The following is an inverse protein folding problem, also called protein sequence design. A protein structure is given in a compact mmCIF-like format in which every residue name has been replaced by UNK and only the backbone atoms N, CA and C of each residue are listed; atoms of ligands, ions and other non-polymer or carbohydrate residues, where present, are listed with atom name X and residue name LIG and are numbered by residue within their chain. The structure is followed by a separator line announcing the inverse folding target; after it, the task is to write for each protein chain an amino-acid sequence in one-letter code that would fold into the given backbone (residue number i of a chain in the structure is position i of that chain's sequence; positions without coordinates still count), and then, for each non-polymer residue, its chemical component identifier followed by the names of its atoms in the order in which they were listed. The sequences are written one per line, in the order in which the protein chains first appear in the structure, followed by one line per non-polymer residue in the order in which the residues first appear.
data_IF_254978815684
#
_entry.id   IF_254978815684
#
_cell.length_a   1.000
_cell.length_b   1.000
_cell.length_c   1.000
_cell.angle_alpha   90.00
_cell.angle_beta   90.00
_cell.angle_gamma   90.00
#
_symmetry.space_group_name_H-M   'P 1'
#
loop_
_entity.id
_entity.type
_entity.pdbx_description
1 polymer ?
#
# COMPACT_ATOMS: atom_id res chain seq x y z
N UNK A 1 14.20 -3.84 -12.81
CA UNK A 1 12.89 -4.56 -12.02
C UNK A 1 12.18 -2.60 -11.17
N UNK A 2 11.36 -2.12 -10.89
CA UNK A 2 11.03 -1.46 -11.06
C UNK A 2 10.83 -0.83 -9.52
N UNK A 3 11.37 -0.10 -9.11
CA UNK A 3 11.61 0.89 -8.06
C UNK A 3 11.26 2.14 -7.60
N UNK A 4 10.09 1.88 -6.47
CA UNK A 4 9.40 2.97 -5.63
C UNK A 4 9.80 3.35 -4.73
N UNK A 5 9.98 4.81 -4.24
CA UNK A 5 10.49 5.59 -3.04
C UNK A 5 9.09 6.45 -2.60
N UNK A 6 8.93 6.14 -1.47
CA UNK A 6 8.09 6.50 -0.34
C UNK A 6 8.55 6.83 0.99
N UNK A 7 8.08 8.47 1.65
CA UNK A 7 8.37 9.07 2.74
C UNK A 7 8.50 10.18 2.59
N UNK A 8 8.10 11.69 3.23
CA UNK A 8 9.18 12.92 2.96
C UNK A 8 8.92 13.77 1.70
N UNK A 9 7.56 13.01 1.21
CA UNK A 9 7.38 13.68 -0.39
C UNK A 9 6.19 14.80 -0.18
N UNK A 10 6.70 16.05 -0.53
CA UNK A 10 5.31 16.96 -0.22
C UNK A 10 5.71 17.94 -1.12
N UNK A 11 6.56 18.10 -2.18
CA UNK A 11 6.20 18.94 -3.21
C UNK A 11 6.99 18.37 -4.68
N UNK A 12 6.61 19.28 -5.67
CA UNK A 12 6.79 18.27 -7.02
C UNK A 12 8.03 18.08 -7.27
N UNK A 13 9.46 19.12 -6.96
CA UNK A 13 10.59 19.22 -6.96
C UNK A 13 11.21 17.86 -6.10
N UNK A 14 10.74 17.16 -5.04
CA UNK A 14 11.12 15.83 -3.98
C UNK A 14 10.44 14.87 -5.53
N UNK A 15 9.55 14.81 -5.96
CA UNK A 15 9.09 13.61 -7.11
C UNK A 15 10.24 13.90 -8.24
N UNK A 16 10.74 15.05 -8.62
CA UNK A 16 11.35 15.37 -9.43
C UNK A 16 12.53 14.93 -9.18
N UNK A 17 13.01 15.34 -8.18
CA UNK A 17 15.02 14.38 -7.91
C UNK A 17 14.47 12.97 -7.67
N UNK A 18 13.24 12.54 -6.90
CA UNK A 18 13.30 10.77 -7.04
C UNK A 18 13.39 10.49 -8.59
N UNK A 19 12.44 11.05 -8.80
CA UNK A 19 13.07 10.29 -9.91
C UNK A 19 13.57 10.22 -11.07
N UNK A 20 14.68 11.31 -11.05
CA UNK A 20 15.63 11.61 -11.52
C UNK A 20 16.74 10.58 -10.83
N UNK A 21 17.21 10.55 -9.65
CA UNK A 21 17.40 9.65 -9.25
C UNK A 21 17.25 8.03 -9.61
N UNK A 22 16.16 7.83 -10.43
CA UNK A 22 16.16 6.49 -11.15
C UNK A 22 14.97 5.95 -10.15
N UNK A 23 13.94 6.63 -9.72
CA UNK A 23 12.68 5.50 -8.90
C UNK A 23 11.55 5.82 -9.99
N UNK A 24 11.00 4.79 -10.58
CA UNK A 24 9.77 5.11 -11.20
C UNK A 24 8.27 5.60 -10.79
N UNK A 25 8.50 5.02 -9.39
CA UNK A 25 7.23 5.77 -9.03
C UNK A 25 7.85 6.51 -7.57
N UNK A 26 6.54 7.23 -6.93
CA UNK A 26 6.79 8.06 -5.85
C UNK A 26 5.73 7.57 -5.17
N UNK A 27 5.87 7.30 -3.19
CA UNK A 27 4.66 6.63 -2.66
C UNK A 27 4.29 7.79 -2.00
N UNK A 28 2.41 8.56 -2.03
CA UNK A 28 2.59 9.16 -1.20
C UNK A 28 1.69 8.76 -0.15
N UNK A 29 1.65 9.56 1.04
CA UNK A 29 0.40 8.84 2.55
C UNK A 29 0.27 10.21 3.37
N UNK A 30 0.96 10.35 4.24
CA UNK A 30 0.38 11.75 5.09
C UNK A 30 -0.27 13.21 4.26
N UNK A 31 0.84 13.33 3.05
CA UNK A 31 0.97 14.76 2.56
C UNK A 31 -0.52 14.08 1.39
N UNK A 32 -0.69 13.48 1.21
CA UNK A 32 -2.25 13.23 0.35
C UNK A 32 -3.51 13.03 0.76
N UNK A 33 -3.57 12.79 2.55
CA UNK A 33 -4.33 12.70 3.13
C UNK A 33 -4.87 14.23 3.26
N UNK A 34 -3.51 14.86 3.97
CA UNK A 34 -3.94 16.59 3.96
C UNK A 34 -3.92 16.98 3.01
N UNK A 35 -3.23 16.74 2.01
CA UNK A 35 -3.58 18.08 0.71
C UNK A 35 -4.03 16.65 -0.59
N UNK A 36 -5.05 16.42 -1.10
CA UNK A 36 -5.30 15.36 -1.82
C UNK A 36 -5.13 16.17 -3.23
N UNK A 37 -5.33 17.63 -3.56
CA UNK A 37 -4.99 17.94 -4.87
C UNK A 37 -3.97 18.15 -4.91
N UNK A 38 -2.90 17.64 -4.74
CA UNK A 38 -1.36 17.46 -4.81
C UNK A 38 -1.05 16.28 -5.50
N UNK A 39 -2.44 15.26 -5.31
CA UNK A 39 -2.08 14.08 -6.17
C UNK A 39 -2.31 14.37 -7.61
N UNK A 40 -3.25 15.18 -8.16
CA UNK A 40 -3.88 15.94 -9.56
C UNK A 40 -2.35 16.44 -9.75
N UNK A 41 -2.16 17.64 -9.01
CA UNK A 41 -0.70 17.96 -9.48
C UNK A 41 0.15 17.17 -9.88
N UNK A 42 0.78 16.00 -9.25
CA UNK A 42 1.68 15.15 -9.12
C UNK A 42 1.39 14.93 -10.57
N UNK A 43 0.15 13.60 -10.87
CA UNK A 43 -0.42 13.01 -11.74
C UNK A 43 -0.38 14.21 -12.93
N UNK A 44 -0.45 15.10 -13.25
CA UNK A 44 -0.33 15.81 -14.08
C UNK A 44 0.98 16.28 -14.54
N UNK A 45 1.74 16.30 -13.82
CA UNK A 45 3.16 17.03 -13.98
C UNK A 45 3.95 15.69 -14.58
N UNK A 46 3.67 14.49 -13.64
CA UNK A 46 4.90 13.21 -14.17
C UNK A 46 3.95 12.13 -14.33
N UNK A 47 2.81 11.90 -14.74
CA UNK A 47 1.70 11.04 -15.16
C UNK A 47 1.37 9.69 -14.10
N UNK A 48 -0.05 9.35 -14.21
CA UNK A 48 -0.64 8.51 -12.99
C UNK A 48 0.20 7.40 -12.87
N UNK A 49 0.69 6.78 -13.91
CA UNK A 49 1.58 5.58 -13.49
C UNK A 49 2.67 5.22 -12.56
N UNK A 50 3.03 7.21 -12.37
CA UNK A 50 4.15 7.68 -11.46
C UNK A 50 3.85 7.74 -9.85
N UNK A 51 2.61 8.33 -9.78
CA UNK A 51 2.19 8.33 -8.43
C UNK A 51 1.21 7.06 -8.02
N UNK A 52 1.51 6.61 -6.81
CA UNK A 52 0.65 6.20 -5.80
C UNK A 52 0.65 5.98 -4.24
N UNK A 53 -0.73 5.86 -3.88
CA UNK A 53 -0.84 6.16 -2.71
C UNK A 53 -0.68 5.13 -1.55
N UNK A 54 0.04 5.43 -0.68
CA UNK A 54 0.05 4.29 0.80
C UNK A 54 -1.30 5.09 1.49
N UNK A 55 -2.30 4.20 1.61
CA UNK A 55 -3.25 3.97 2.79
C UNK A 55 -3.05 3.07 4.18
N UNK A 56 -2.69 4.12 5.02
CA UNK A 56 -2.78 3.29 6.15
C UNK A 56 -4.15 3.31 7.19
N UNK A 57 -4.62 2.26 6.94
CA UNK A 57 -6.14 2.08 7.98
C UNK A 57 -5.65 1.21 9.31
N UNK A 58 -7.11 1.82 10.21
CA UNK A 58 -6.93 0.75 11.61
C UNK A 58 -8.14 1.16 11.91
N UNK A 59 -9.00 0.04 12.79
CA UNK A 59 -10.08 0.25 13.43
C UNK A 59 -9.97 1.43 14.31
N UNK A 60 -10.82 2.25 14.75
CA UNK A 60 -10.96 2.41 16.29
C UNK A 60 -11.45 1.98 17.50
N UNK A 61 -11.14 2.30 18.44
CA UNK A 61 -12.19 1.28 19.66
C UNK A 61 -13.32 0.92 19.64
N UNK A 62 -14.12 2.07 18.96
CA UNK A 62 -16.01 1.99 18.45
C UNK A 62 -16.23 1.27 17.64
N UNK A 63 -15.43 0.43 16.98
CA UNK A 63 -15.26 -0.60 15.68
C UNK A 63 -15.40 0.15 14.64
N UNK A 64 -15.56 1.67 14.11
CA UNK A 64 -15.13 2.68 12.95
C UNK A 64 -13.85 2.39 12.48
N UNK A 65 -13.81 1.57 11.65
CA UNK A 65 -12.66 1.62 10.48
C UNK A 65 -12.17 3.98 9.76
N UNK A 66 -11.03 3.79 9.88
CA UNK A 66 -10.72 5.04 9.36
C UNK A 66 -9.36 5.15 8.52
N UNK A 67 -8.98 5.83 7.88
CA UNK A 67 -7.54 6.01 7.36
C UNK A 67 -6.85 6.54 8.65
N UNK A 68 -5.39 6.77 8.82
CA UNK A 68 -4.09 7.28 9.72
C UNK A 68 -3.20 7.91 8.69
N UNK A 69 -2.65 8.62 9.58
CA UNK A 69 -1.19 9.26 8.66
C UNK A 69 -0.08 9.16 10.11
N UNK A 70 1.46 9.89 9.21
CA UNK A 70 2.27 10.08 10.35
C UNK A 70 2.88 8.59 11.37
N UNK A 71 2.63 7.26 10.56
CA UNK A 71 2.85 6.48 10.71
C UNK A 71 2.15 5.78 12.03
N UNK A 72 0.84 6.00 11.74
CA UNK A 72 -0.37 5.40 12.42
C UNK A 72 -1.01 6.33 13.81
N UNK A 73 -0.18 7.29 13.50
CA UNK A 73 -0.29 8.42 15.11
C UNK A 73 -1.41 9.02 15.13
N UNK A 74 -1.68 9.68 13.60
CA UNK A 74 -2.81 10.43 13.55
C UNK A 74 -4.21 9.90 12.73
N UNK A 75 -5.26 9.85 13.35
CA UNK A 75 -6.22 9.62 12.91
C UNK A 75 -7.32 10.72 11.75
N UNK A 76 -7.32 10.18 10.71
CA UNK A 76 -8.29 11.44 10.01
C UNK A 76 -9.83 11.31 9.81
N UNK A 77 -10.39 10.65 10.36
CA UNK A 77 -11.89 10.56 10.14
C UNK A 77 -12.28 9.80 8.85
N UNK A 78 -10.94 9.87 7.78
CA UNK A 78 -11.67 9.07 6.54
C UNK A 78 -12.05 8.00 6.61
N UNK A 79 -13.14 7.40 5.83
CA UNK A 79 -13.14 6.24 5.49
C UNK A 79 -11.84 5.61 4.25
N UNK A 80 -11.54 4.30 4.54
CA UNK A 80 -10.48 3.89 3.62
C UNK A 80 -10.80 3.39 2.21
N UNK A 81 -11.96 3.38 1.74
CA UNK A 81 -12.73 3.02 0.68
C UNK A 81 -12.87 4.31 0.08
N UNK A 82 -13.26 5.21 1.08
CA UNK A 82 -13.85 6.65 0.20
C UNK A 82 -12.65 7.45 -0.14
N UNK A 83 -11.48 6.91 1.04
CA UNK A 83 -10.12 7.88 0.49
C UNK A 83 -10.05 6.89 -1.16
N UNK A 84 -9.88 5.84 -1.30
CA UNK A 84 -9.38 5.38 -2.37
C UNK A 84 -9.91 5.69 -3.54
N UNK A 85 -10.98 5.69 -3.33
CA UNK A 85 -11.96 6.29 -4.71
C UNK A 85 -11.22 7.95 -4.89
N UNK A 86 -11.45 8.83 -3.96
CA UNK A 86 -11.05 10.24 -4.31
C UNK A 86 -9.41 10.30 -4.63
N UNK A 87 -8.58 9.62 -4.16
CA UNK A 87 -6.99 9.38 -4.95
C UNK A 87 -7.30 9.07 -6.20
N UNK A 88 -8.35 7.85 -6.56
CA UNK A 88 -7.93 7.46 -8.23
C UNK A 88 -8.45 8.80 -9.02
N UNK A 89 -9.74 9.35 -8.14
CA UNK A 89 -10.33 10.91 -9.03
C UNK A 89 -9.26 12.07 -9.17
N UNK A 90 -8.39 11.98 -8.28
CA UNK A 90 -6.91 12.89 -8.18
C UNK A 90 -6.11 12.47 -9.21
N UNK A 91 -6.12 10.83 -9.98
CA UNK A 91 -5.37 10.37 -10.47
C UNK A 91 -4.15 9.76 -9.76
N UNK A 92 -4.18 9.37 -8.80
CA UNK A 92 -3.49 8.48 -8.57
C UNK A 92 -3.49 7.17 -9.83
N UNK A 93 -2.77 6.28 -9.92
CA UNK A 93 -2.46 5.13 -10.65
C UNK A 93 -2.04 3.85 -9.78
N UNK A 94 -1.79 3.99 -8.90
CA UNK A 94 -2.16 2.35 -7.76
C UNK A 94 -2.29 3.56 -5.89
N UNK A 95 -2.98 2.06 -5.59
CA UNK A 95 -3.40 2.12 -4.35
C UNK A 95 -2.49 1.60 -3.73
N UNK A 96 -1.55 1.35 -2.52
CA UNK A 96 -1.06 0.73 -1.60
C UNK A 96 -1.97 0.77 -0.09
N UNK A 97 -2.60 -0.64 -0.02
CA UNK A 97 -3.33 -0.15 1.43
C UNK A 97 -2.85 -0.78 2.37
N UNK A 98 -2.25 -0.50 3.41
CA UNK A 98 -1.74 -0.93 4.64
C UNK A 98 -2.66 -1.21 5.87
N UNK A 99 -2.56 -2.54 6.57
CA UNK A 99 -3.57 -2.62 7.49
C UNK A 99 -2.09 -2.63 9.09
N UNK A 100 -2.25 -1.42 9.65
CA UNK A 100 -1.49 -0.81 10.60
C UNK A 100 -1.66 -2.24 11.75
N UNK A 101 -2.97 -2.70 12.14
CA UNK A 101 -3.00 -3.80 13.18
C UNK A 101 -2.67 -4.90 12.43
N UNK A 102 -2.13 -5.44 11.65
CA UNK A 102 -1.56 -6.70 11.32
C UNK A 102 -0.49 -6.60 11.07
N UNK A 103 0.15 -5.52 10.58
CA UNK A 103 1.91 -5.23 10.32
C UNK A 103 2.89 -5.23 11.44
N UNK A 104 3.69 -6.45 10.71
CA UNK A 104 4.43 -6.94 11.23
C UNK A 104 4.28 -8.90 11.70
N UNK A 105 2.88 -8.69 11.96
CA UNK A 105 2.07 -9.91 12.77
C UNK A 105 2.26 -11.22 12.39
N UNK A 106 2.37 -11.40 10.76
CA UNK A 106 2.35 -12.11 9.59
C UNK A 106 1.14 -13.26 9.71
N UNK A 107 0.15 -13.30 10.49
CA UNK A 107 -1.35 -13.79 10.42
C UNK A 107 -2.06 -13.32 9.74
N UNK A 108 -1.67 -12.84 8.24
CA UNK A 108 -2.70 -12.77 6.96
C UNK A 108 -2.92 -11.32 7.14
N UNK A 109 -3.32 -11.18 5.78
CA UNK A 109 -3.51 -10.03 5.28
C UNK A 109 -5.17 -9.62 6.05
N UNK A 110 -5.46 -8.04 5.59
CA UNK A 110 -6.51 -8.24 6.12
C UNK A 110 -7.53 -7.77 4.25
N UNK A 111 -7.78 -9.28 4.35
CA UNK A 111 -8.98 -9.82 3.23
C UNK A 111 -10.11 -8.98 2.46
N UNK A 112 -10.89 -8.46 3.69
CA UNK A 112 -11.95 -7.70 3.32
C UNK A 112 -11.79 -5.99 3.30
N UNK A 113 -10.97 -5.67 3.69
CA UNK A 113 -10.58 -4.31 3.20
C UNK A 113 -9.94 -4.19 1.87
N UNK A 114 -9.30 -4.96 1.67
CA UNK A 114 -8.46 -5.49 0.25
C UNK A 114 -9.10 -4.88 -0.77
N UNK A 115 -10.39 -6.16 -0.59
CA UNK A 115 -11.55 -6.67 -1.17
C UNK A 115 -12.16 -5.26 -1.97
N UNK A 116 -12.84 -4.94 -0.69
CA UNK A 116 -13.60 -3.82 -0.67
C UNK A 116 -12.80 -2.32 -1.40
N UNK A 117 -11.79 -2.66 -1.30
CA UNK A 117 -11.06 -1.26 -2.16
C UNK A 117 -10.61 -1.90 -3.83
N UNK A 118 -10.54 -2.67 -4.01
CA UNK A 118 -10.37 -3.82 -5.14
C UNK A 118 -11.80 -3.53 -5.61
N UNK A 119 -12.78 -3.67 -5.44
CA UNK A 119 -13.85 -3.36 -6.05
C UNK A 119 -14.62 -2.31 -6.28
N UNK A 120 -13.75 -1.22 -5.72
CA UNK A 120 -14.27 0.16 -5.46
C UNK A 120 -13.46 0.90 -6.34
N UNK A 121 -12.40 0.89 -6.82
CA UNK A 121 -11.29 1.21 -8.10
C UNK A 121 -11.34 0.51 -9.35
N UNK A 122 -10.66 1.39 -9.96
CA UNK A 122 -10.43 0.92 -11.22
C UNK A 122 -8.76 0.61 -11.76
N UNK A 123 -7.98 1.50 -10.33
CA UNK A 123 -6.61 1.28 -10.82
C UNK A 123 -6.21 0.29 -9.60
N UNK A 124 -4.95 -0.25 -9.93
CA UNK A 124 -4.02 -1.51 -9.56
C UNK A 124 -3.87 -1.44 -8.19
N UNK A 125 -4.36 -2.48 -7.59
CA UNK A 125 -4.53 -2.30 -5.62
C UNK A 125 -2.96 -3.48 -5.14
N UNK A 126 -2.52 -2.93 -4.32
CA UNK A 126 -1.43 -3.58 -3.75
C UNK A 126 -1.75 -3.88 -1.98
N UNK A 127 -1.91 -4.99 -2.06
CA UNK A 127 -1.80 -5.42 -0.64
C UNK A 127 -0.94 -5.27 0.52
N UNK A 128 -1.05 -4.54 1.57
CA UNK A 128 0.04 -4.52 2.66
C UNK A 128 0.11 -5.07 4.20
N UNK A 129 0.85 -5.40 5.23
CA UNK A 129 0.56 -5.46 6.27
C UNK A 129 -0.29 -7.29 6.68
N UNK A 130 0.86 -7.93 7.49
CA UNK A 130 0.18 -9.16 7.70
C UNK A 130 0.84 -10.70 7.30
N UNK A 131 1.07 -10.16 5.57
CA UNK A 131 1.83 -11.24 5.32
C UNK A 131 3.01 -12.34 5.64
N UNK A 132 2.88 -13.88 6.22
CA UNK A 132 3.56 -14.76 6.96
C UNK A 132 3.83 -15.74 5.97
N UNK A 133 3.19 -16.04 5.07
CA UNK A 133 3.73 -17.18 4.17
C UNK A 133 2.54 -17.21 2.80
N UNK A 134 3.13 -18.12 2.04
CA UNK A 134 2.23 -18.42 0.87
C UNK A 134 1.35 -18.33 0.75
N UNK A 135 0.49 -18.86 1.92
CA UNK A 135 -1.07 -19.04 1.16
C UNK A 135 -1.79 -17.44 1.71
N UNK A 136 -1.14 -17.16 2.80
CA UNK A 136 -1.63 -15.41 2.74
C UNK A 136 -1.49 -14.93 1.46
N UNK A 137 -0.22 -14.92 0.87
CA UNK A 137 0.13 -14.34 -0.54
C UNK A 137 -0.83 -14.54 -1.60
N UNK A 138 -1.32 -16.04 -1.63
CA UNK A 138 -2.60 -16.36 -2.10
C UNK A 138 -3.81 -16.12 -2.27
N UNK A 139 -4.10 -15.66 -0.80
CA UNK A 139 -5.29 -15.49 -0.34
C UNK A 139 -5.43 -13.56 -0.33
N UNK A 140 -4.64 -12.87 -0.52
CA UNK A 140 -4.78 -11.64 -1.33
C UNK A 140 -4.71 -11.56 -2.36
N UNK A 141 -4.30 -12.63 -3.33
CA UNK A 141 -4.68 -12.29 -4.83
C UNK A 141 -5.85 -12.75 -5.25
N UNK A 142 -6.29 -13.87 -4.91
CA UNK A 142 -7.79 -14.92 -5.47
C UNK A 142 -8.81 -14.35 -4.33
N UNK A 143 -8.73 -14.09 -3.18
CA UNK A 143 -9.51 -13.59 -2.64
C UNK A 143 -9.93 -11.69 -2.02
N UNK A 144 -8.75 -11.47 -1.91
CA UNK A 144 -8.57 -9.94 -1.93
C UNK A 144 -8.85 -9.24 -3.27
N UNK A 145 -8.36 -9.82 -4.30
CA UNK A 145 -8.36 -9.56 -5.50
C UNK A 145 -7.30 -8.37 -5.75
N UNK A 146 -5.99 -8.73 -5.32
CA UNK A 146 -5.10 -7.51 -5.05
C UNK A 146 -4.15 -7.86 -6.47
N UNK A 147 -3.62 -6.65 -7.10
CA UNK A 147 -3.13 -6.60 -8.25
C UNK A 147 -1.24 -6.98 -7.55
N UNK A 148 -1.19 -6.69 -6.79
CA UNK A 148 0.17 -6.38 -6.46
C UNK A 148 0.20 -7.43 -4.92
N UNK A 149 1.30 -7.48 -4.29
CA UNK A 149 1.55 -8.28 -2.86
C UNK A 149 2.66 -8.02 -2.16
N UNK A 150 2.58 -6.93 -1.25
CA UNK A 150 3.87 -6.53 -0.42
C UNK A 150 3.98 -7.07 1.21
N UNK A 151 5.24 -7.32 1.08
CA UNK A 151 5.28 -7.63 2.46
C UNK A 151 7.11 -7.53 3.07
N UNK A 152 7.27 -7.04 4.04
CA UNK A 152 8.44 -6.80 4.60
C UNK A 152 8.58 -8.65 5.15
N UNK A 153 8.60 -8.79 6.44
CA UNK A 153 8.30 -9.88 7.31
C UNK A 153 8.46 -11.38 7.11
N UNK A 154 7.80 -11.25 6.04
CA UNK A 154 7.74 -12.81 5.08
C UNK A 154 8.56 -13.14 4.06
N UNK A 155 9.48 -12.02 3.54
CA UNK A 155 11.17 -12.05 2.83
C UNK A 155 11.80 -12.12 3.86
N UNK A 156 11.79 -11.65 5.20
CA UNK A 156 13.27 -10.83 5.67
C UNK A 156 13.48 -11.95 7.24
N UNK A 157 11.89 -12.25 7.96
CA UNK A 157 12.25 -13.12 9.26
C UNK A 157 11.81 -14.48 9.02
N UNK A 158 12.80 -15.66 9.25
CA UNK A 158 12.61 -16.76 8.77
C UNK A 158 12.64 -17.99 10.35
N UNK A 159 12.27 -18.83 10.50
CA UNK A 159 11.82 -19.75 11.58
C UNK A 159 11.99 -19.61 12.68
N UNK A 160 11.26 -20.32 13.87
CA UNK A 160 10.36 -19.95 15.27
C UNK A 160 11.24 -18.85 15.70
N UNK A 161 12.79 -18.38 15.73
CA UNK A 161 13.48 -17.46 16.43
C UNK A 161 13.40 -16.00 15.85
N UNK A 162 12.49 -15.95 14.41
CA UNK A 162 12.58 -14.59 13.46
C UNK A 162 14.03 -14.76 13.30
N UNK A 163 15.04 -15.29 12.29
CA UNK A 163 16.17 -14.96 11.97
C UNK A 163 15.87 -14.38 10.57
N UNK A 164 17.02 -13.02 10.48
CA UNK A 164 17.38 -12.25 9.79
C UNK A 164 17.73 -13.07 8.44
N UNK A 165 16.93 -13.47 7.37
CA UNK A 165 17.61 -14.05 6.13
C UNK A 165 16.61 -13.55 5.27
N UNK A 166 17.04 -13.08 4.35
CA UNK A 166 16.08 -12.45 3.36
C UNK A 166 15.87 -13.53 1.95
N UNK A 167 14.71 -14.11 1.53
CA UNK A 167 14.17 -14.97 1.17
C UNK A 167 12.78 -14.80 0.17
N UNK A 168 13.21 -15.30 -1.10
CA UNK A 168 12.16 -15.29 -1.67
C UNK A 168 11.39 -16.34 -2.33
N UNK A 169 9.93 -16.63 -2.36
CA UNK A 169 9.25 -17.92 -2.97
C UNK A 169 10.38 -18.06 -4.10
N UNK A 170 10.39 -19.40 -3.94
CA UNK A 170 10.51 -19.95 -5.77
C UNK A 170 9.32 -19.54 -6.85
N UNK A 171 9.50 -19.60 -7.66
CA UNK A 171 8.42 -19.38 -8.85
C UNK A 171 7.25 -20.52 -8.94
N UNK A 172 7.90 -21.79 -8.25
CA UNK A 172 6.72 -22.93 -8.04
C UNK A 172 5.92 -22.53 -7.08
N UNK A 173 6.09 -21.89 -6.07
CA UNK A 173 5.45 -21.73 -4.73
C UNK A 173 4.36 -20.40 -5.32
N UNK A 174 4.15 -19.50 -6.49
CA UNK A 174 3.57 -18.35 -6.29
C UNK A 174 2.88 -18.60 -7.72
N UNK A 175 2.23 -19.94 -8.18
CA UNK A 175 1.79 -20.10 -8.97
C UNK A 175 0.14 -19.98 -8.67
N UNK A 176 -0.53 -18.44 -8.50
CA UNK A 176 -1.97 -18.80 -8.01
C UNK A 176 -3.13 -18.91 -8.99
N UNK A 177 -2.82 -19.29 -10.26
CA UNK A 177 -3.31 -19.88 -11.47
C UNK A 177 -2.80 -21.41 -12.19
#
# INVERSE_FOLDING_TARGET
MPFAVGGGIKTLENIQDIIASGAEKVIINSYAAENPDFILKAADAFGSSTIAVCIDFKTKFLGKMQTWTHGGSKGTGINPVDFAKHMEQQGAGEIIIQSIERDGLMTGYDINMIKAIAEAVTIPVVALGGAGNIQHLKEGYQQGYANGLAGGSIFVYKGTRNGVLITYPEKSEIKFV
#
